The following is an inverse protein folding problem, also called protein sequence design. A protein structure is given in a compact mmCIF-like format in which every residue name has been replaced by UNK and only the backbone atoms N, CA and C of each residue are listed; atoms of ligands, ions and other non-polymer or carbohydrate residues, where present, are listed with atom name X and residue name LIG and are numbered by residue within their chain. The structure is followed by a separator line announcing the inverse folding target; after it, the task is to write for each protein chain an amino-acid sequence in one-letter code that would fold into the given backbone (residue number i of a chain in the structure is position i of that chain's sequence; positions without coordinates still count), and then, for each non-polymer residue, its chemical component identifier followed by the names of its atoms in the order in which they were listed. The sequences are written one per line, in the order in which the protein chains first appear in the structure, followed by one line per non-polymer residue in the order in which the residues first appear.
data_IF_162660667415
#
_entry.id   IF_162660667415
#
_cell.length_a   1.000
_cell.length_b   1.000
_cell.length_c   1.000
_cell.angle_alpha   90.00
_cell.angle_beta   90.00
_cell.angle_gamma   90.00
#
_symmetry.space_group_name_H-M   'P 1'
#
loop_
_entity.id
_entity.type
_entity.pdbx_description
1 polymer ?
#
# COMPACT_ATOMS: atom_id res chain seq x y z
N UNK A 1 -8.58 -13.44 16.38
CA UNK A 1 -8.02 -11.71 17.29
C UNK A 1 -7.21 -11.52 15.89
N UNK A 2 -6.20 -12.73 15.40
CA UNK A 2 -4.86 -12.03 14.51
C UNK A 2 -5.65 -11.99 12.78
N UNK A 3 -6.21 -12.57 12.59
CA UNK A 3 -6.75 -12.99 10.97
C UNK A 3 -7.33 -11.63 10.52
N UNK A 4 -8.09 -11.00 11.36
CA UNK A 4 -8.78 -9.84 10.34
C UNK A 4 -7.62 -8.70 10.17
N UNK A 5 -6.77 -8.45 11.47
CA UNK A 5 -5.84 -7.79 10.94
C UNK A 5 -5.22 -7.75 9.98
N UNK A 6 -4.32 -8.86 9.64
CA UNK A 6 -3.67 -9.61 8.61
C UNK A 6 -4.44 -9.45 7.17
N UNK A 7 -5.74 -9.90 7.19
CA UNK A 7 -6.40 -10.10 5.84
C UNK A 7 -7.28 -8.82 5.53
N UNK A 8 -7.91 -8.44 6.76
CA UNK A 8 -8.65 -6.68 6.49
C UNK A 8 -8.50 -5.76 6.12
N UNK A 9 -6.75 -5.93 7.14
CA UNK A 9 -5.92 -4.41 6.70
C UNK A 9 -5.80 -3.90 5.54
N UNK A 10 -5.09 -5.04 4.83
CA UNK A 10 -4.69 -4.84 3.19
C UNK A 10 -5.76 -4.30 2.45
N UNK A 11 -7.01 -5.03 2.45
CA UNK A 11 -7.77 -4.86 1.60
C UNK A 11 -8.75 -3.78 1.74
N UNK A 12 -8.82 -3.15 3.31
CA UNK A 12 -9.16 -1.38 3.45
C UNK A 12 -8.22 -0.64 2.72
N UNK A 13 -7.06 -0.61 2.89
CA UNK A 13 -5.85 -0.36 2.10
C UNK A 13 -5.54 0.24 0.42
N UNK A 14 -6.25 -1.26 -0.24
CA UNK A 14 -6.31 -1.73 -1.37
C UNK A 14 -7.60 -0.36 -1.80
N UNK A 15 -8.70 -0.57 -1.16
CA UNK A 15 -10.00 0.42 -1.94
C UNK A 15 -9.33 2.07 -1.73
N UNK A 16 -8.71 1.84 -0.40
CA UNK A 16 -8.14 3.57 -0.16
C UNK A 16 -7.28 3.97 -1.29
N UNK A 17 -6.40 3.19 -1.90
CA UNK A 17 -5.90 3.34 -2.94
C UNK A 17 -6.06 3.51 -4.19
N UNK A 18 -6.87 2.81 -4.49
CA UNK A 18 -8.05 3.06 -5.68
C UNK A 18 -8.52 4.44 -5.52
N UNK A 19 -9.60 4.72 -4.49
CA UNK A 19 -9.79 6.26 -4.19
C UNK A 19 -9.04 7.50 -4.76
N UNK A 20 -7.91 6.78 -4.16
CA UNK A 20 -6.40 7.85 -4.55
C UNK A 20 -6.00 8.37 -5.52
N UNK A 21 -5.87 7.19 -6.11
CA UNK A 21 -5.29 6.66 -7.32
C UNK A 21 -6.94 7.73 -8.51
N UNK A 22 -8.00 7.44 -7.95
CA UNK A 22 -8.93 8.44 -9.12
C UNK A 22 -8.83 9.54 -8.35
N UNK A 23 -8.24 9.88 -7.49
CA UNK A 23 -8.13 11.22 -7.19
C UNK A 23 -7.48 12.16 -7.63
N UNK A 24 -6.03 11.35 -7.95
CA UNK A 24 -5.01 11.73 -8.49
C UNK A 24 -4.86 11.78 -9.76
N UNK A 25 -5.55 10.95 -10.83
CA UNK A 25 -5.68 10.77 -11.69
C UNK A 25 -6.52 12.27 -12.17
N UNK A 26 -7.70 12.08 -11.37
CA UNK A 26 -8.47 13.48 -11.50
C UNK A 26 -7.92 15.00 -11.58
N UNK A 27 -7.26 15.12 -10.38
CA UNK A 27 -6.26 16.13 -10.29
C UNK A 27 -5.16 16.50 -10.94
N UNK A 28 -4.64 15.08 -11.65
CA UNK A 28 -3.19 15.19 -12.43
C UNK A 28 -2.20 15.39 -11.45
N UNK A 29 -1.73 15.06 -10.26
CA UNK A 29 -0.75 15.30 -9.72
C UNK A 29 0.21 14.06 -9.94
N UNK A 30 1.31 14.30 -9.95
CA UNK A 30 2.55 13.43 -9.82
C UNK A 30 2.77 12.73 -8.85
N UNK A 31 2.04 11.53 -8.18
CA UNK A 31 1.60 10.95 -6.79
C UNK A 31 1.65 9.59 -7.21
N UNK A 32 1.79 9.30 -8.52
CA UNK A 32 2.23 8.26 -9.47
C UNK A 32 2.96 7.27 -8.78
N UNK A 33 3.92 7.35 -8.44
CA UNK A 33 5.00 6.93 -7.99
C UNK A 33 4.63 6.02 -6.80
N UNK A 34 4.65 7.56 -5.53
CA UNK A 34 4.11 6.83 -4.42
C UNK A 34 3.38 6.08 -4.31
N UNK A 35 1.72 5.82 -5.35
CA UNK A 35 0.67 4.81 -5.58
C UNK A 35 0.83 3.86 -6.09
N UNK A 36 2.60 3.49 -6.97
CA UNK A 36 2.90 2.52 -7.66
C UNK A 36 3.57 1.86 -6.51
N UNK A 37 4.36 2.27 -5.28
CA UNK A 37 4.84 1.48 -4.58
C UNK A 37 3.57 0.76 -3.55
N UNK A 38 3.16 1.78 -3.30
CA UNK A 38 2.26 1.00 -2.50
C UNK A 38 1.10 0.12 -3.33
N UNK A 39 0.60 0.08 -3.82
CA UNK A 39 0.35 -1.48 -4.72
C UNK A 39 1.10 -2.76 -5.25
N UNK A 40 2.60 -2.40 -5.03
CA UNK A 40 3.52 -3.21 -5.47
C UNK A 40 3.18 -3.86 -3.91
N UNK A 41 3.42 -3.46 -3.16
CA UNK A 41 3.78 -4.02 -1.58
C UNK A 41 2.51 -4.49 -1.15
N UNK A 42 1.17 -4.39 -1.48
CA UNK A 42 0.14 -4.77 -0.94
C UNK A 42 -0.12 -6.20 -1.90
N UNK A 43 0.06 -5.63 -3.26
CA UNK A 43 0.25 -7.57 -4.23
C UNK A 43 1.27 -8.43 -3.23
N UNK A 44 2.43 -8.43 -3.18
CA UNK A 44 3.20 -9.09 -2.60
C UNK A 44 3.08 -9.64 -1.03
N UNK A 45 2.60 -8.79 -0.47
CA UNK A 45 1.67 -8.95 0.88
C UNK A 45 0.93 -10.17 0.98
N UNK A 46 -0.17 -9.51 0.17
CA UNK A 46 -1.40 -10.43 -0.14
C UNK A 46 -1.17 -11.66 -0.57
N UNK A 47 0.02 -12.38 -2.09
CA UNK A 47 0.79 -12.96 -2.29
C UNK A 47 1.48 -13.91 -0.99
N UNK A 48 2.33 -13.56 -0.21
CA UNK A 48 2.85 -14.09 0.93
C UNK A 48 1.71 -14.77 1.71
N UNK A 49 0.71 -13.76 2.26
CA UNK A 49 -0.25 -13.89 3.45
C UNK A 49 -1.16 -14.90 3.03
N UNK A 50 -1.65 -15.22 1.61
CA UNK A 50 -3.01 -16.27 1.50
C UNK A 50 -2.32 -17.11 0.52
N UNK A 51 -1.30 -16.78 -0.76
CA UNK A 51 -0.81 -18.02 -1.64
C UNK A 51 0.21 -18.85 -0.74
N UNK A 52 1.13 -18.17 -0.43
CA UNK A 52 2.47 -19.19 0.38
C UNK A 52 2.44 -19.90 1.35
N UNK A 53 1.55 -19.01 2.68
CA UNK A 53 1.37 -19.56 3.65
C UNK A 53 3.02 -20.55 4.70
N UNK A 54 2.39 -20.40 5.91
CA UNK A 54 3.62 -20.89 7.00
C UNK A 54 4.41 -19.49 7.09
N UNK A 55 5.94 -20.30 7.19
CA UNK A 55 6.97 -19.30 7.89
C UNK A 55 7.36 -18.04 6.55
N UNK A 56 7.38 -18.88 5.49
CA UNK A 56 8.01 -17.95 3.91
C UNK A 56 7.06 -17.26 3.89
N UNK A 57 5.50 -17.63 3.53
CA UNK A 57 4.80 -16.51 3.70
C UNK A 57 4.68 -15.12 4.37
N UNK A 58 4.93 -15.31 5.88
CA UNK A 58 5.32 -14.37 6.40
C UNK A 58 6.36 -13.35 6.61
N UNK A 59 7.49 -14.09 6.01
CA UNK A 59 8.55 -13.41 5.31
C UNK A 59 8.31 -12.72 4.03
N UNK A 60 7.61 -13.25 3.48
CA UNK A 60 7.42 -12.58 2.04
C UNK A 60 6.55 -11.82 2.25
N UNK A 61 5.68 -11.41 3.10
CA UNK A 61 4.31 -10.53 3.36
C UNK A 61 5.58 -9.20 4.28
N UNK A 62 6.10 -9.63 4.74
CA UNK A 62 6.83 -8.52 5.66
C UNK A 62 8.02 -7.70 4.55
N UNK A 63 8.06 -8.29 3.59
CA UNK A 63 9.01 -7.60 2.52
C UNK A 63 8.03 -6.59 1.48
N UNK A 64 6.43 -7.36 1.53
CA UNK A 64 5.42 -6.62 1.02
C UNK A 64 4.99 -5.55 1.76
N UNK A 65 5.64 -5.55 3.15
CA UNK A 65 5.19 -4.11 3.95
C UNK A 65 6.12 -3.09 3.91
N UNK A 66 7.17 -2.99 3.52
CA UNK A 66 8.38 -2.42 3.18
C UNK A 66 7.59 -1.44 1.90
N UNK A 67 7.71 -1.60 0.82
CA UNK A 67 7.65 -0.71 -0.46
C UNK A 67 5.81 -0.17 -0.22
N UNK A 68 4.64 -0.96 0.68
CA UNK A 68 4.30 -0.55 1.01
C UNK A 68 4.01 0.91 2.00
N UNK A 69 5.37 0.73 3.17
CA UNK A 69 5.11 2.02 4.32
C UNK A 69 6.01 2.81 3.91
N UNK A 70 6.92 2.48 2.95
CA UNK A 70 7.60 3.77 1.66
C UNK A 70 6.71 4.56 0.87
N UNK A 71 5.50 3.70 0.20
CA UNK A 71 4.50 4.22 -0.88
C UNK A 71 4.06 5.21 0.17
N UNK A 72 3.48 5.12 1.10
CA UNK A 72 2.30 5.65 2.03
C UNK A 72 3.29 6.99 2.62
N UNK A 73 4.50 6.68 2.55
CA UNK A 73 5.37 8.29 3.18
C UNK A 73 5.50 9.19 1.94
N UNK A 74 5.87 8.59 1.00
CA UNK A 74 6.29 9.27 -0.34
C UNK A 74 4.75 10.36 -0.41
N UNK A 75 3.78 9.44 -0.46
CA UNK A 75 2.01 9.70 -0.74
C UNK A 75 1.66 10.94 1.02
N UNK A 76 2.16 11.01 1.71
CA UNK A 76 2.18 11.86 2.71
C UNK A 76 2.93 12.95 2.68
N UNK A 77 4.01 12.99 2.63
CA UNK A 77 5.04 14.08 2.46
C UNK A 77 4.75 15.03 0.97
N UNK A 78 4.13 13.98 -0.34
CA UNK A 78 3.70 15.18 -1.40
C UNK A 78 2.51 15.56 -1.31
N UNK A 79 1.60 14.77 -0.26
CA UNK A 79 0.14 15.44 0.25
C UNK A 79 -0.05 16.98 1.02
N UNK A 80 1.37 16.55 2.24
CA UNK A 80 1.39 17.62 3.02
C UNK A 80 2.53 18.51 2.32
N UNK A 81 3.56 18.35 1.44
CA UNK A 81 4.03 19.47 0.71
C UNK A 81 3.51 20.11 -0.22
N UNK A 82 2.26 19.78 -0.79
CA UNK A 82 1.21 20.65 -1.38
C UNK A 82 0.21 21.58 -0.50
N UNK A 83 0.39 21.37 0.48
CA UNK A 83 -0.31 22.48 2.08
C UNK A 83 0.83 23.17 1.71
N UNK A 84 1.81 22.99 2.02
CA UNK A 84 2.92 24.06 2.80
C UNK A 84 3.25 25.18 1.71
N UNK A 85 3.02 24.73 -0.27
CA UNK A 85 3.64 25.68 -0.87
C UNK A 85 2.26 26.81 -1.47
#
# INVERSE_FOLDING_TARGET
MSFAIYVVLPWIFLCLFVIGVVISLWKRMPYWWGFLSCAAGVIIYLIGNEMVGGYNGMSLSLIGALPFTIGLFILFFLFIGDKFK
#
